data_IF_518108373221
#
_entry.id   IF_518108373221
#
_cell.length_a   1.000
_cell.length_b   1.000
_cell.length_c   1.000
_cell.angle_alpha   90.00
_cell.angle_beta   90.00
_cell.angle_gamma   90.00
#
_symmetry.space_group_name_H-M   'P 1'
#
loop_
_entity.id
_entity.type
_entity.pdbx_description
1 polymer ?
#
# COMPACT_ATOMS: atom_id res chain seq x y z
N UNK A 1 30.30 0.31 15.40
CA UNK A 1 28.73 0.27 14.44
C UNK A 1 28.54 1.70 14.09
N UNK A 2 28.92 1.31 12.12
CA UNK A 2 29.02 2.74 11.35
C UNK A 2 27.32 3.10 11.10
N UNK A 3 27.28 4.30 11.33
CA UNK A 3 25.86 5.28 11.30
C UNK A 3 25.57 5.84 9.91
N UNK A 4 26.14 5.28 9.20
CA UNK A 4 26.00 5.91 7.71
C UNK A 4 24.59 5.60 7.50
N UNK A 5 24.16 7.29 7.39
CA UNK A 5 22.73 7.58 6.79
C UNK A 5 22.26 6.76 5.86
N UNK A 6 21.39 5.61 6.34
CA UNK A 6 20.96 5.21 5.31
C UNK A 6 19.75 5.96 4.10
N UNK A 7 20.11 6.09 2.97
CA UNK A 7 19.25 6.78 2.33
C UNK A 7 18.52 5.74 1.75
N UNK A 8 16.85 6.18 1.84
CA UNK A 8 15.94 5.35 1.54
C UNK A 8 15.69 5.32 -0.12
N UNK A 9 15.62 4.57 -0.37
CA UNK A 9 14.88 4.28 -1.73
C UNK A 9 13.26 3.82 -1.72
N UNK A 10 12.64 4.33 -2.91
CA UNK A 10 11.11 4.28 -2.66
C UNK A 10 10.39 3.71 -3.81
N UNK A 11 9.89 3.09 -3.80
CA UNK A 11 8.38 2.34 -4.95
C UNK A 11 7.39 3.37 -4.02
N UNK A 12 6.72 3.87 -5.35
CA UNK A 12 5.65 4.70 -5.12
C UNK A 12 4.35 3.94 -5.68
N UNK A 13 3.23 3.37 -5.38
CA UNK A 13 1.83 2.44 -5.48
C UNK A 13 0.99 3.11 -5.13
N UNK A 14 -0.11 3.21 -6.52
CA UNK A 14 -1.34 3.82 -6.47
C UNK A 14 -1.75 3.73 -8.18
N UNK A 15 -3.71 4.04 -8.11
CA UNK A 15 -3.79 3.43 -9.13
C UNK A 15 -3.55 4.65 -10.73
N UNK A 16 -3.11 5.73 -10.29
CA UNK A 16 -2.79 7.29 -11.31
C UNK A 16 -1.74 7.07 -11.24
N UNK A 17 -0.80 7.10 -12.63
CA UNK A 17 0.37 7.37 -12.75
C UNK A 17 0.58 9.43 -12.17
N UNK A 18 -0.18 9.79 -13.10
CA UNK A 18 0.32 11.20 -12.73
C UNK A 18 0.89 11.91 -11.12
N UNK A 19 -0.25 11.55 -10.42
CA UNK A 19 0.29 12.09 -8.86
C UNK A 19 1.82 11.30 -8.55
N UNK A 20 1.70 9.85 -8.59
CA UNK A 20 2.77 9.24 -8.26
C UNK A 20 4.40 10.04 -8.76
N UNK A 21 4.16 10.49 -10.37
CA UNK A 21 5.31 10.59 -11.04
C UNK A 21 5.49 12.55 -10.60
N UNK A 22 4.52 13.13 -10.30
CA UNK A 22 4.75 14.19 -9.53
C UNK A 22 5.47 14.24 -8.14
N UNK A 23 5.08 13.12 -7.20
CA UNK A 23 5.71 13.19 -6.41
C UNK A 23 7.38 12.86 -6.42
N UNK A 24 7.73 11.52 -7.60
CA UNK A 24 8.84 11.10 -7.89
C UNK A 24 9.53 12.77 -7.93
N UNK A 25 9.16 13.74 -8.79
CA UNK A 25 9.56 14.91 -9.49
C UNK A 25 9.71 15.90 -8.46
N UNK A 26 8.70 16.18 -7.16
CA UNK A 26 8.96 17.21 -6.32
C UNK A 26 10.17 16.71 -5.07
N UNK A 27 10.21 15.25 -4.98
CA UNK A 27 10.88 14.81 -3.97
C UNK A 27 12.20 15.28 -4.46
N UNK A 28 12.59 15.30 -5.49
CA UNK A 28 14.42 15.50 -5.66
C UNK A 28 14.88 14.10 -5.51
N UNK A 29 14.17 12.49 -5.73
CA UNK A 29 14.66 11.73 -5.00
C UNK A 29 15.56 10.91 -6.19
N UNK A 30 15.14 11.15 -7.11
CA UNK A 30 16.10 11.03 -8.70
C UNK A 30 15.78 9.75 -9.46
N UNK A 31 16.58 8.95 -9.46
CA UNK A 31 16.84 7.16 -9.41
C UNK A 31 16.11 6.39 -8.11
N UNK A 32 16.31 7.10 -7.03
CA UNK A 32 15.86 6.63 -5.69
C UNK A 32 14.33 6.33 -5.23
N UNK A 33 13.30 7.00 -5.99
CA UNK A 33 11.98 7.27 -5.95
C UNK A 33 11.52 6.24 -7.60
N UNK A 34 10.86 5.36 -7.28
CA UNK A 34 10.10 4.54 -8.80
C UNK A 34 8.34 4.97 -8.69
N UNK A 35 8.10 5.33 -9.83
CA UNK A 35 6.48 5.87 -9.76
C UNK A 35 5.99 4.35 -10.67
N UNK A 36 5.31 3.46 -9.49
CA UNK A 36 4.54 2.37 -10.00
C UNK A 36 2.81 2.26 -10.08
N UNK A 37 2.24 2.92 -11.06
CA UNK A 37 0.70 2.73 -11.44
C UNK A 37 0.21 1.33 -10.22
N UNK A 38 0.24 0.83 -9.61
CA UNK A 38 -0.88 -0.34 -9.26
C UNK A 38 -1.95 -0.12 -8.58
N UNK A 39 -3.68 -1.15 -8.88
CA UNK A 39 -4.42 -1.32 -8.00
C UNK A 39 -4.22 -2.18 -7.63
N UNK A 40 -4.37 -2.21 -5.45
CA UNK A 40 -4.26 -2.86 -4.57
C UNK A 40 -4.88 -4.23 -4.71
N UNK A 41 -6.49 -3.88 -5.21
CA UNK A 41 -6.99 -4.58 -5.18
C UNK A 41 -6.91 -5.77 -6.54
N UNK A 42 -6.32 -5.82 -7.58
CA UNK A 42 -5.64 -6.37 -8.63
C UNK A 42 -3.97 -7.56 -8.15
N UNK A 43 -3.91 -8.92 -7.35
CA UNK A 43 -3.36 -9.40 -7.20
C UNK A 43 -2.20 -9.71 -7.83
N UNK A 44 -2.91 -9.74 -9.09
CA UNK A 44 -1.50 -9.43 -10.62
C UNK A 44 -0.62 -8.20 -10.69
N UNK A 45 -1.46 -6.93 -10.36
CA UNK A 45 -1.04 -5.82 -10.19
C UNK A 45 0.12 -5.60 -9.09
N UNK A 46 -0.29 -6.00 -7.74
CA UNK A 46 0.54 -5.86 -6.82
C UNK A 46 1.68 -7.31 -6.93
N UNK A 47 1.40 -8.58 -7.62
CA UNK A 47 2.79 -9.18 -7.78
C UNK A 47 3.63 -8.54 -8.52
N UNK A 48 3.24 -7.45 -10.01
CA UNK A 48 4.08 -7.08 -10.74
C UNK A 48 4.52 -5.18 -9.64
N UNK A 49 4.25 -4.99 -8.79
CA UNK A 49 5.19 -4.00 -8.14
C UNK A 49 5.96 -4.53 -7.61
N UNK A 50 6.20 -5.64 -6.72
CA UNK A 50 6.79 -6.15 -6.23
C UNK A 50 7.86 -6.75 -6.73
N UNK A 51 8.06 -7.38 -7.91
CA UNK A 51 8.90 -7.42 -8.93
C UNK A 51 9.47 -6.40 -9.39
N UNK A 52 9.16 -5.45 -9.80
CA UNK A 52 9.54 -4.26 -10.26
C UNK A 52 10.08 -3.43 -9.17
N UNK A 53 10.08 -3.34 -8.03
CA UNK A 53 10.57 -2.86 -6.90
C UNK A 53 12.16 -3.74 -6.09
N UNK A 54 11.94 -5.04 -6.55
CA UNK A 54 12.91 -6.13 -6.50
C UNK A 54 14.19 -5.75 -7.55
N UNK A 55 13.57 -5.69 -8.91
CA UNK A 55 14.81 -5.37 -9.59
C UNK A 55 15.43 -4.17 -10.02
N UNK A 56 14.35 -3.78 -9.30
CA UNK A 56 15.16 -2.09 -9.24
C UNK A 56 15.74 -1.76 -8.43
N UNK A 57 15.40 -2.18 -6.90
CA UNK A 57 16.17 -2.10 -5.95
C UNK A 57 16.82 -3.59 -5.12
N UNK A 58 16.82 -4.01 -5.70
CA UNK A 58 17.05 -5.48 -5.18
C UNK A 58 16.17 -6.08 -3.84
N UNK A 59 16.01 -5.15 -2.98
CA UNK A 59 15.20 -6.09 -1.55
C UNK A 59 13.87 -5.07 -1.47
N UNK A 60 12.94 -5.46 -0.45
CA UNK A 60 11.79 -4.77 -0.07
C UNK A 60 12.23 -4.65 1.67
N UNK A 61 12.32 -3.86 2.16
CA UNK A 61 12.85 -3.74 3.51
C UNK A 61 11.89 -3.14 4.50
N UNK A 62 10.73 -2.55 3.85
CA UNK A 62 9.53 -2.12 4.45
C UNK A 62 8.35 -1.91 3.30
N UNK A 63 7.07 -2.34 4.14
CA UNK A 63 5.87 -2.03 3.47
C UNK A 63 5.60 -1.06 4.36
N UNK A 64 4.26 -0.36 3.76
CA UNK A 64 3.78 0.51 3.98
C UNK A 64 2.34 0.30 3.27
N UNK A 65 1.21 -0.44 3.81
CA UNK A 65 0.26 -0.56 3.56
C UNK A 65 -0.84 0.69 3.75
N UNK A 66 -0.82 1.91 3.10
CA UNK A 66 -1.66 3.22 3.24
C UNK A 66 -2.77 3.62 2.02
N UNK A 67 -2.87 2.62 1.13
CA UNK A 67 -3.81 2.52 -0.07
C UNK A 67 -5.59 2.75 0.83
N UNK A 68 -6.02 3.29 1.04
CA UNK A 68 -7.57 3.17 1.14
C UNK A 68 -8.62 3.97 0.65
N UNK A 69 -9.43 3.55 0.86
CA UNK A 69 -10.96 4.54 0.38
C UNK A 69 -12.24 4.51 1.77
N UNK A 70 -12.76 5.88 1.95
CA UNK A 70 -13.36 5.98 2.92
C UNK A 70 -15.22 5.61 2.42
N UNK A 71 -15.53 5.46 3.74
CA UNK A 71 -16.97 5.21 3.42
C UNK A 71 -17.48 5.90 3.23
N UNK A 72 -18.34 6.05 1.95
CA UNK A 72 -19.19 6.44 2.01
C UNK A 72 -20.61 7.00 2.81
N UNK A 73 -21.16 8.38 3.18
CA UNK A 73 -21.72 8.49 4.39
C UNK A 73 -23.47 8.20 3.88
N UNK A 74 -23.88 6.56 3.81
CA UNK A 74 -24.73 5.72 3.81
C UNK A 74 -25.63 5.52 4.73
N UNK A 75 -26.56 5.66 4.85
CA UNK A 75 -27.44 4.82 6.00
C UNK A 75 -27.13 3.48 5.81
N UNK A 76 -27.35 2.28 6.61
CA UNK A 76 -26.82 1.16 6.42
C UNK A 76 -28.13 0.36 5.95
N UNK A 77 -29.23 0.48 5.54
CA UNK A 77 -30.08 -0.15 5.17
C UNK A 77 -30.23 0.14 3.58
N UNK A 78 -29.29 1.57 3.38
CA UNK A 78 -29.41 1.68 1.33
C UNK A 78 -27.48 1.35 1.26
N UNK A 79 -26.79 0.78 1.98
CA UNK A 79 -25.32 0.38 1.37
C UNK A 79 -25.36 -0.71 0.83
N UNK A 80 -25.04 -0.48 -0.52
CA UNK A 80 -25.09 -1.57 -1.23
C UNK A 80 -23.67 -2.38 -1.47
N UNK A 81 -24.04 -3.85 -1.78
CA UNK A 81 -22.83 -5.00 -1.18
C UNK A 81 -21.78 -4.42 -2.17
N UNK A 82 -22.10 -3.42 -3.73
CA UNK A 82 -20.78 -2.96 -4.42
C UNK A 82 -20.20 -2.03 -3.30
N UNK A 83 -20.70 -1.10 -2.96
CA UNK A 83 -19.90 -0.12 -2.24
C UNK A 83 -19.44 -0.84 -0.95
N UNK A 84 -19.99 -1.83 -0.11
CA UNK A 84 -19.22 -2.41 0.66
C UNK A 84 -17.95 -2.71 0.15
N UNK A 85 -18.30 -3.45 -0.49
CA UNK A 85 -16.99 -4.66 -1.30
C UNK A 85 -16.02 -3.42 -1.43
N UNK A 86 -16.35 -2.53 -2.52
CA UNK A 86 -15.14 -1.46 -2.77
C UNK A 86 -14.28 -0.87 -1.97
N UNK A 87 -14.76 -0.31 -0.73
CA UNK A 87 -14.09 -0.19 0.53
C UNK A 87 -13.44 -1.38 1.31
N UNK A 88 -13.79 -2.69 1.78
CA UNK A 88 -13.22 -3.68 1.72
C UNK A 88 -12.13 -4.15 1.08
N UNK A 89 -12.32 -4.27 -0.20
CA UNK A 89 -11.31 -4.81 -1.17
C UNK A 89 -9.82 -3.62 -0.84
N UNK A 90 -10.06 -2.68 -0.71
CA UNK A 90 -9.47 -1.65 -0.62
C UNK A 90 -8.36 -1.66 0.45
N UNK A 91 -9.10 -1.80 1.50
CA UNK A 91 -8.62 -1.28 3.05
C UNK A 91 -8.28 -2.38 3.99
N UNK A 92 -9.00 -3.94 3.30
CA UNK A 92 -8.35 -5.13 3.83
C UNK A 92 -7.91 -5.92 2.83
N UNK A 93 -8.50 -6.46 2.10
CA UNK A 93 -8.01 -7.19 0.83
C UNK A 93 -6.99 -7.13 -0.02
N UNK A 94 -6.67 -5.42 -0.10
CA UNK A 94 -5.65 -5.09 -0.83
C UNK A 94 -4.12 -5.17 -0.03
N UNK A 95 -4.66 -4.55 1.08
CA UNK A 95 -3.62 -4.96 2.28
C UNK A 95 -3.24 -6.00 2.59
N UNK A 96 -3.79 -7.12 2.65
CA UNK A 96 -3.41 -8.39 2.73
C UNK A 96 -2.92 -8.61 1.35
N UNK A 97 -2.92 -8.56 0.10
CA UNK A 97 -2.26 -8.63 -0.89
C UNK A 97 -0.65 -8.23 -1.10
N UNK A 98 -0.92 -6.93 -0.76
CA UNK A 98 -0.08 -6.42 -0.47
C UNK A 98 1.35 -7.18 0.67
N UNK A 99 0.96 -7.51 1.87
CA UNK A 99 1.98 -7.94 3.17
C UNK A 99 1.63 -9.29 2.48
N UNK A 100 1.36 -10.52 1.98
CA UNK A 100 1.55 -11.67 1.15
C UNK A 100 2.87 -11.16 0.41
N UNK A 101 2.79 -10.37 -0.46
CA UNK A 101 3.24 -9.92 -1.43
C UNK A 101 5.32 -9.56 -0.69
N UNK A 102 4.58 -8.70 -0.23
CA UNK A 102 5.90 -8.12 0.50
C UNK A 102 6.96 -9.40 1.52
N UNK A 103 5.80 -10.08 2.54
CA UNK A 103 6.26 -11.03 2.98
C UNK A 103 7.24 -12.26 2.16
N UNK A 104 6.47 -12.32 0.99
CA UNK A 104 7.54 -13.41 0.20
C UNK A 104 8.86 -12.88 0.02
N UNK A 105 9.39 -11.62 -0.40
CA UNK A 105 10.41 -10.93 -0.64
C UNK A 105 11.03 -11.15 0.42
N UNK A 106 10.74 -10.20 1.98
CA UNK A 106 11.22 -10.12 2.93
C UNK A 106 12.07 -11.76 3.33
N UNK A 107 11.13 -12.61 3.22
CA UNK A 107 11.46 -14.27 3.87
C UNK A 107 13.10 -14.40 2.94
N UNK A 108 12.71 -14.42 1.86
CA UNK A 108 13.85 -14.89 0.44
C UNK A 108 14.96 -13.71 0.58
N UNK A 109 14.71 -12.60 1.25
CA UNK A 109 16.30 -11.63 0.97
C UNK A 109 16.95 -12.25 1.47
N UNK A 110 18.59 -11.53 1.67
CA UNK A 110 19.83 -11.90 2.36
C UNK A 110 20.17 -10.39 2.89
N UNK A 111 20.77 -10.10 4.11
CA UNK A 111 19.99 -10.85 5.48
C UNK A 111 18.06 -10.75 5.38
N UNK A 112 17.88 -11.54 5.80
CA UNK A 112 15.99 -12.46 5.95
C UNK A 112 15.75 -10.76 7.03
N UNK A 113 14.35 -10.60 6.14
CA UNK A 113 13.40 -9.85 6.97
C UNK A 113 13.14 -8.58 6.30
N UNK A 114 12.05 -7.71 7.69
CA UNK A 114 11.43 -6.37 6.69
C UNK A 114 10.73 -5.83 7.82
N UNK A 115 9.98 -4.97 7.50
CA UNK A 115 8.74 -4.30 8.54
C UNK A 115 7.53 -4.51 7.36
N UNK A 116 6.00 -4.84 8.05
CA UNK A 116 5.10 -4.52 6.81
C UNK A 116 4.77 -3.56 8.01
N UNK A 117 3.65 -2.07 7.83
CA UNK A 117 3.13 -1.18 8.38
C UNK A 117 1.82 -1.17 7.88
N UNK A 118 0.65 -1.43 8.99
CA UNK A 118 -0.56 -1.54 7.99
C UNK A 118 -1.47 0.16 8.88
N UNK A 119 -1.89 0.85 7.92
CA UNK A 119 -2.77 2.39 8.17
C UNK A 119 -3.72 1.68 8.63
N UNK A 120 -4.22 1.35 9.91
CA UNK A 120 -5.57 1.36 10.13
C UNK A 120 -6.12 2.76 10.32
N UNK A 121 -7.20 2.98 11.40
CA UNK A 121 -8.16 4.80 11.57
C UNK A 121 -8.84 3.99 12.85
N UNK A 122 -8.59 5.34 13.87
CA UNK A 122 -9.37 5.80 14.96
C UNK A 122 -10.80 5.25 15.19
N UNK A 123 -11.64 4.98 14.02
CA UNK A 123 -12.64 4.55 13.17
C UNK A 123 -12.78 2.83 13.87
N UNK A 124 -12.34 2.23 13.85
CA UNK A 124 -12.20 0.74 13.89
C UNK A 124 -12.12 0.58 15.68
N UNK A 125 -12.25 2.16 16.42
CA UNK A 125 -12.14 2.07 18.14
C UNK A 125 -13.75 3.01 18.29
N UNK A 126 -13.87 3.88 17.39
CA UNK A 126 -15.12 4.83 17.55
C UNK A 126 -15.98 4.95 16.08
N UNK A 127 -16.62 3.91 16.27
CA UNK A 127 -17.39 4.29 14.69
C UNK A 127 -18.06 5.19 14.71
N UNK A 128 -18.22 5.38 13.46
CA UNK A 128 -19.39 6.99 13.04
C UNK A 128 -20.37 5.89 12.35
N UNK A 129 -21.15 6.80 12.64
CA UNK A 129 -22.88 6.65 11.88
C UNK A 129 -21.99 6.64 10.65
N UNK A 130 -23.23 5.64 9.71
CA UNK A 130 -23.37 5.55 8.18
C UNK A 130 -21.60 5.76 7.58
N UNK A 131 -20.64 4.79 8.62
CA UNK A 131 -19.42 3.98 7.74
C UNK A 131 -19.12 2.84 8.01
N UNK A 132 -20.13 1.90 7.96
CA UNK A 132 -20.00 0.39 8.79
C UNK A 132 -18.76 -0.20 7.60
N UNK A 133 -18.41 -0.10 6.42
CA UNK A 133 -17.27 -0.88 5.90
C UNK A 133 -16.29 -0.03 5.84
N UNK A 134 -15.86 0.94 6.86
CA UNK A 134 -14.58 1.51 7.12
C UNK A 134 -13.66 1.28 8.66
N UNK A 135 -14.82 1.26 8.73
CA UNK A 135 -15.07 1.22 10.91
C UNK A 135 -15.16 -0.33 10.81
#
# INVERSE_FOLDING_TARGET
MDMTRKVAVVALAGRRREPLERVVAESKAGTRALAVPTDVCSAAQVDALFAMARERFGRVDVLFNNAGLNAPGIAFENLTLEKWQSVVDTNLTGMFLCAQAAFRVMKDQDPRGGRIINNGSISAHAPRPDSAPYT
#
